data_IF_652288533075
#
_entry.id   IF_652288533075
#
_cell.length_a   1.000
_cell.length_b   1.000
_cell.length_c   1.000
_cell.angle_alpha   90.00
_cell.angle_beta   90.00
_cell.angle_gamma   90.00
#
_symmetry.space_group_name_H-M   'P 1'
#
loop_
_entity.id
_entity.type
_entity.pdbx_description
1 polymer ?
#
# COMPACT_ATOMS: atom_id res chain seq x y z
N UNK A 1 -10.70 -2.12 6.37
CA UNK A 1 -9.36 -1.58 6.69
C UNK A 1 -8.71 -1.15 5.31
N UNK A 2 -8.35 -2.04 4.84
CA UNK A 2 -7.19 -1.46 3.42
C UNK A 2 -8.52 -0.86 2.28
N UNK A 3 -9.64 -1.49 2.21
CA UNK A 3 -10.40 -0.80 1.12
C UNK A 3 -10.76 1.00 1.64
N UNK A 4 -10.96 0.94 3.10
CA UNK A 4 -11.72 2.25 3.42
C UNK A 4 -10.09 2.98 3.47
N UNK A 5 -8.79 2.85 3.78
CA UNK A 5 -7.82 3.63 3.17
C UNK A 5 -7.15 3.76 1.91
N UNK A 6 -7.64 2.54 1.27
CA UNK A 6 -7.42 2.64 -0.24
C UNK A 6 -8.27 3.96 -1.06
N UNK A 7 -9.48 4.17 -0.18
CA UNK A 7 -11.31 5.24 -0.87
C UNK A 7 -10.10 6.46 -0.32
N UNK A 8 -9.71 6.67 1.13
CA UNK A 8 -9.66 8.05 1.55
C UNK A 8 -8.07 8.38 0.85
N UNK A 9 -7.05 7.79 0.28
CA UNK A 9 -6.09 8.24 -0.49
C UNK A 9 -6.49 8.34 -1.80
N UNK A 10 -7.53 7.79 -2.58
CA UNK A 10 -7.77 8.17 -3.90
C UNK A 10 -8.54 9.13 -4.15
N UNK A 11 -9.41 9.86 -2.39
CA UNK A 11 -9.91 10.80 -2.75
C UNK A 11 -9.31 11.74 -2.30
N UNK A 12 -8.36 12.07 -1.50
CA UNK A 12 -7.36 12.55 -0.99
C UNK A 12 -6.23 13.42 -2.27
N UNK A 13 -5.67 12.08 -3.15
CA UNK A 13 -5.10 12.37 -4.21
C UNK A 13 -5.72 13.09 -5.57
N UNK A 14 -7.29 12.72 -5.55
CA UNK A 14 -8.01 13.71 -6.55
C UNK A 14 -8.24 15.17 -6.32
N UNK A 15 -8.18 15.41 -5.28
CA UNK A 15 -8.45 16.98 -4.82
C UNK A 15 -7.19 17.48 -4.49
N UNK A 16 -6.04 16.93 -4.67
CA UNK A 16 -4.61 17.30 -4.30
C UNK A 16 -4.19 18.12 -2.55
N UNK A 17 -4.89 16.83 -1.87
CA UNK A 17 -4.49 17.20 -0.41
C UNK A 17 -3.60 17.21 0.02
N UNK A 18 -2.46 17.87 0.66
CA UNK A 18 -1.40 16.95 1.05
C UNK A 18 -1.46 16.27 2.16
N UNK A 19 -2.32 15.84 2.69
CA UNK A 19 -2.48 15.30 3.88
C UNK A 19 -3.90 14.32 3.68
N UNK A 20 -3.62 13.08 4.94
CA UNK A 20 -5.04 12.36 4.53
C UNK A 20 -4.57 11.51 5.90
N UNK A 21 -6.45 11.25 6.42
CA UNK A 21 -6.40 10.14 8.20
C UNK A 21 -7.09 9.36 7.72
N UNK A 22 -6.02 7.81 7.69
CA UNK A 22 -6.42 6.86 7.79
C UNK A 22 -6.50 6.08 9.30
N UNK A 23 -6.92 5.13 9.90
CA UNK A 23 -7.39 4.46 11.16
C UNK A 23 -6.17 3.84 10.95
N UNK A 24 -5.54 3.70 12.26
CA UNK A 24 -4.26 3.36 12.95
C UNK A 24 -4.24 1.77 12.99
N UNK A 25 -4.31 1.39 12.08
CA UNK A 25 -4.03 -0.44 12.82
C UNK A 25 -3.19 -1.30 11.68
N UNK A 26 -2.65 -2.76 12.84
CA UNK A 26 -1.31 -2.82 12.44
C UNK A 26 -1.15 -2.83 11.28
N UNK A 27 -2.51 -3.57 10.48
CA UNK A 27 -2.49 -3.87 8.90
C UNK A 27 -2.06 -2.30 7.98
N UNK A 28 -2.76 -1.25 8.15
CA UNK A 28 -3.04 -0.05 7.75
C UNK A 28 -1.27 0.74 8.46
N UNK A 29 -0.76 1.15 9.13
CA UNK A 29 0.79 1.25 9.42
C UNK A 29 1.81 0.34 8.84
N UNK A 30 1.56 -0.73 9.01
CA UNK A 30 2.84 -2.02 7.98
C UNK A 30 2.08 -1.25 6.57
N UNK A 31 1.42 -1.18 5.73
CA UNK A 31 1.52 -0.63 4.17
C UNK A 31 1.90 0.64 4.27
N UNK A 32 1.39 1.81 5.08
CA UNK A 32 2.44 3.06 5.29
C UNK A 32 3.62 3.08 5.45
N UNK A 33 4.31 2.40 6.21
CA UNK A 33 5.64 1.82 6.57
C UNK A 33 6.61 2.04 4.71
N UNK A 34 5.57 0.97 4.18
CA UNK A 34 6.13 0.35 2.45
C UNK A 34 6.04 1.60 1.72
N UNK A 35 4.53 2.44 2.14
CA UNK A 35 4.47 3.95 1.07
C UNK A 35 5.75 4.40 1.50
N UNK A 36 5.79 4.97 2.35
CA UNK A 36 7.05 5.69 2.88
C UNK A 36 8.03 5.33 2.26
N UNK A 37 8.18 4.07 2.45
CA UNK A 37 10.22 3.40 2.26
C UNK A 37 10.11 3.39 0.31
N UNK A 38 8.98 3.47 -0.24
CA UNK A 38 8.84 3.23 -1.37
C UNK A 38 8.99 4.61 -2.08
N UNK A 39 8.96 5.84 -1.53
CA UNK A 39 9.01 6.96 -1.49
C UNK A 39 7.61 7.51 -2.38
N UNK A 40 6.46 6.47 -2.07
CA UNK A 40 5.17 7.57 -2.42
C UNK A 40 4.78 8.34 -1.44
N UNK A 41 5.09 8.84 0.08
CA UNK A 41 4.59 9.39 0.56
C UNK A 41 5.91 10.08 1.29
N UNK A 42 5.56 11.78 1.85
CA UNK A 42 6.51 12.60 2.61
C UNK A 42 6.77 12.16 3.42
N UNK A 43 5.81 11.43 4.27
CA UNK A 43 5.90 11.11 6.02
C UNK A 43 4.73 10.74 6.68
N UNK A 44 4.44 9.86 7.85
CA UNK A 44 3.90 9.29 8.04
C UNK A 44 3.54 9.71 10.39
N UNK A 45 2.11 10.19 10.38
CA UNK A 45 2.78 10.52 11.46
C UNK A 45 1.49 9.65 12.28
N UNK A 46 1.48 9.30 13.73
CA UNK A 46 0.21 8.86 14.53
C UNK A 46 -0.11 9.49 15.73
N UNK A 47 -1.23 9.37 15.69
CA UNK A 47 -1.91 10.10 17.19
C UNK A 47 -2.27 9.04 17.75
N UNK A 48 -2.13 7.52 17.68
CA UNK A 48 -2.40 6.62 18.37
C UNK A 48 -4.16 5.92 17.93
N UNK A 49 -4.84 6.76 17.42
CA UNK A 49 -6.37 6.33 16.96
C UNK A 49 -5.71 6.68 14.98
N UNK A 50 -5.32 7.59 14.77
CA UNK A 50 -4.62 7.43 12.83
C UNK A 50 -4.04 7.77 12.40
N UNK A 51 -3.38 7.34 11.45
CA UNK A 51 -1.87 7.81 10.72
C UNK A 51 -3.02 8.75 9.93
N UNK A 52 -1.75 9.57 9.90
CA UNK A 52 -1.15 11.19 8.96
C UNK A 52 -0.97 10.65 7.93
N UNK A 53 -0.75 10.57 7.34
CA UNK A 53 -0.15 10.33 5.50
C UNK A 53 0.24 11.67 4.77
N UNK A 54 1.32 11.94 4.81
CA UNK A 54 1.84 13.33 4.12
C UNK A 54 2.36 12.66 2.36
N UNK A 55 1.10 12.72 1.71
CA UNK A 55 1.30 12.76 -0.20
C UNK A 55 2.05 13.82 -0.43
N UNK A 56 3.67 12.59 -1.13
CA UNK A 56 4.19 13.53 -2.00
C UNK A 56 3.99 13.83 -3.54
N UNK A 57 3.92 14.93 -3.86
CA UNK A 57 3.37 15.66 -5.34
C UNK A 57 4.89 16.10 -5.42
N UNK A 58 5.29 15.65 -7.31
CA UNK A 58 6.07 16.21 -8.10
C UNK A 58 5.35 17.00 -9.14
N UNK A 59 5.76 17.91 -9.73
CA UNK A 59 5.29 18.72 -10.91
C UNK A 59 3.79 18.61 -10.64
N UNK A 60 3.20 19.24 -9.76
CA UNK A 60 1.71 18.97 -9.81
C UNK A 60 0.66 17.56 -9.78
N UNK A 61 1.77 16.69 -9.68
CA UNK A 61 0.98 15.24 -9.78
C UNK A 61 1.32 14.23 -8.75
N UNK A 62 0.68 13.47 -8.21
CA UNK A 62 1.11 12.94 -6.83
C UNK A 62 1.78 11.48 -7.14
N UNK A 63 2.97 11.58 -6.56
CA UNK A 63 4.02 9.99 -6.57
C UNK A 63 2.90 9.10 -6.94
N UNK A 64 2.28 8.61 -5.49
CA UNK A 64 0.89 7.68 -5.63
C UNK A 64 -0.09 7.64 -7.04
N UNK A 65 -0.42 7.46 -7.52
CA UNK A 65 -1.28 7.55 -8.99
C UNK A 65 -2.46 6.75 -8.35
N UNK A 66 -2.43 5.20 -8.23
CA UNK A 66 -3.03 4.52 -8.06
C UNK A 66 -2.64 3.35 -6.94
N UNK A 67 -4.12 3.35 -5.93
CA UNK A 67 -3.79 1.92 -4.88
C UNK A 67 -5.51 1.40 -4.99
N UNK A 68 -5.03 0.11 -5.02
CA UNK A 68 -6.21 -0.93 -6.10
C UNK A 68 -6.27 -1.98 -5.24
N UNK A 69 -7.29 -2.50 -3.85
CA UNK A 69 -7.41 -3.37 -3.25
C UNK A 69 -7.80 -4.99 -4.02
N UNK A 70 -6.88 -5.67 -3.29
CA UNK A 70 -6.81 -6.79 -4.33
C UNK A 70 -7.74 -8.03 -3.48
N UNK A 71 -7.67 -8.22 -2.69
CA UNK A 71 -8.05 -8.94 -1.53
C UNK A 71 -8.98 -7.99 -0.57
N UNK A 72 -10.36 -8.60 -0.50
CA UNK A 72 -11.58 -8.43 -0.01
C UNK A 72 -11.93 -8.81 1.33
N UNK A 73 -13.08 -8.48 2.56
CA UNK A 73 -13.83 -9.73 3.23
C UNK A 73 -14.25 -10.41 2.53
N UNK A 74 -14.67 -11.86 2.44
CA UNK A 74 -15.34 -12.72 2.08
C UNK A 74 -14.33 -13.20 0.65
N UNK A 75 -13.66 -12.56 0.06
CA UNK A 75 -12.37 -12.87 -1.26
C UNK A 75 -11.47 -12.35 -1.37
N UNK A 76 -10.31 -13.65 -0.74
CA UNK A 76 -9.20 -13.32 -0.51
C UNK A 76 -8.59 -13.77 -0.83
N UNK A 77 -7.53 -13.14 -1.78
CA UNK A 77 -6.51 -13.77 -2.77
C UNK A 77 -5.17 -14.34 -2.05
N UNK A 78 -4.97 -15.16 -2.61
CA UNK A 78 -3.50 -15.91 -2.35
C UNK A 78 -2.71 -16.28 -3.01
N UNK A 79 -1.51 -16.12 -3.14
CA UNK A 79 -0.75 -16.11 -4.40
C UNK A 79 0.86 -17.13 -3.91
N UNK A 80 1.82 -17.83 -4.66
CA UNK A 80 2.68 -18.29 -4.45
C UNK A 80 3.54 -17.16 -5.02
N UNK A 81 5.08 -17.40 -4.09
CA UNK A 81 6.09 -16.37 -4.51
C UNK A 81 6.29 -16.26 -6.19
N UNK A 82 6.35 -17.40 -7.08
CA UNK A 82 6.61 -17.29 -8.35
C UNK A 82 5.37 -17.00 -9.15
N UNK A 83 4.54 -16.74 -8.12
CA UNK A 83 3.16 -16.71 -9.28
C UNK A 83 2.49 -14.97 -8.81
N UNK A 84 3.06 -14.48 -7.55
CA UNK A 84 2.89 -13.27 -7.60
C UNK A 84 3.25 -12.09 -8.79
N UNK A 85 1.81 -11.32 -9.33
CA UNK A 85 2.05 -10.82 -10.86
C UNK A 85 2.80 -9.49 -10.58
N UNK A 86 3.39 -9.15 -11.64
CA UNK A 86 4.23 -7.72 -11.50
C UNK A 86 3.38 -6.89 -11.78
N UNK A 87 3.39 -5.31 -10.93
CA UNK A 87 2.72 -4.19 -11.46
C UNK A 87 3.26 -3.67 -12.47
N UNK A 88 2.83 -2.88 -13.75
CA UNK A 88 3.05 -2.10 -14.15
C UNK A 88 4.75 -2.66 -14.92
N UNK A 89 4.90 -3.89 -15.21
CA UNK A 89 6.35 -4.31 -15.62
C UNK A 89 7.51 -4.29 -14.63
N UNK A 90 6.90 -4.28 -13.25
CA UNK A 90 7.73 -3.95 -12.04
C UNK A 90 8.24 -2.26 -11.69
N UNK A 91 7.40 -1.48 -12.39
CA UNK A 91 7.12 -0.08 -11.61
C UNK A 91 6.32 -0.03 -10.72
N UNK A 92 5.30 -0.68 -10.24
CA UNK A 92 4.52 -0.42 -9.42
C UNK A 92 5.12 -1.97 -8.38
N UNK A 93 4.12 -1.70 -7.07
CA UNK A 93 4.36 -2.69 -6.01
C UNK A 93 3.32 -3.67 -5.94
N UNK A 94 3.16 -4.88 -5.64
CA UNK A 94 2.44 -5.30 -4.94
C UNK A 94 2.30 -5.83 -3.63
N UNK A 95 1.58 -5.43 -2.29
CA UNK A 95 1.48 -6.04 -0.98
C UNK A 95 0.80 -6.71 -0.45
N UNK A 96 1.59 -7.51 0.01
CA UNK A 96 1.43 -9.37 0.10
C UNK A 96 1.41 -9.17 2.28
N UNK A 97 0.38 -9.95 2.79
CA UNK A 97 0.26 -10.32 3.64
C UNK A 97 0.97 -11.81 3.79
N UNK A 98 2.20 -12.09 4.44
CA UNK A 98 2.84 -13.14 4.66
C UNK A 98 3.64 -14.07 5.94
N UNK A 99 4.49 -15.12 6.56
CA UNK A 99 4.99 -15.24 7.31
C UNK A 99 5.77 -14.09 7.97
N UNK A 100 6.37 -13.86 6.92
CA UNK A 100 7.36 -12.84 7.11
C UNK A 100 6.66 -11.23 7.15
N UNK A 101 5.57 -11.01 7.80
CA UNK A 101 4.84 -9.68 7.68
C UNK A 101 4.14 -9.33 6.79
N UNK A 102 4.05 -7.88 6.58
CA UNK A 102 3.33 -7.20 5.27
C UNK A 102 4.98 -7.00 4.78
N UNK A 103 5.01 -7.49 3.28
CA UNK A 103 5.83 -7.23 2.40
C UNK A 103 5.96 -6.68 1.09
N UNK A 104 6.56 -6.12 -0.11
CA UNK A 104 6.73 -6.08 -1.35
C UNK A 104 6.77 -7.71 -1.84
N UNK A 105 6.11 -7.37 -3.30
CA UNK A 105 6.62 -8.60 -3.96
C UNK A 105 7.41 -8.89 -4.07
N UNK A 106 8.80 -7.68 -4.61
CA UNK A 106 10.34 -8.05 -4.85
C UNK A 106 10.73 -8.66 -3.66
N UNK A 107 10.52 -8.38 -2.30
CA UNK A 107 10.71 -8.90 -1.37
C UNK A 107 10.25 -9.92 -1.10
N UNK A 108 8.95 -10.72 -1.34
CA UNK A 108 8.78 -11.98 -1.42
C UNK A 108 9.23 -12.66 -2.32
N UNK A 109 9.55 -12.49 -3.24
CA UNK A 109 10.25 -12.66 -4.60
C UNK A 109 11.62 -13.29 -3.66
N UNK A 110 12.25 -12.74 -3.45
CA UNK A 110 13.65 -12.68 -2.96
C UNK A 110 13.56 -13.65 -1.40
N UNK A 111 12.69 -13.94 -1.18
CA UNK A 111 12.67 -14.63 -0.04
C UNK A 111 12.15 -16.30 -0.39
N UNK A 112 11.11 -16.21 -1.73
CA UNK A 112 10.89 -17.08 -2.19
C UNK A 112 9.39 -17.84 -1.60
N UNK A 113 9.30 -16.69 -0.62
CA UNK A 113 7.53 -16.79 0.03
C UNK A 113 6.51 -16.25 -0.66
N UNK A 114 5.01 -16.72 -0.51
CA UNK A 114 3.94 -16.01 -1.07
C UNK A 114 2.90 -16.04 0.11
N UNK A 115 1.94 -15.43 -0.53
CA UNK A 115 0.88 -15.09 1.20
C UNK A 115 -0.19 -15.01 0.38
N UNK A 116 -1.05 -13.34 0.93
CA UNK A 116 -1.96 -13.08 0.91
C UNK A 116 -1.99 -11.79 0.13
N UNK A 117 -2.22 -11.63 -1.27
CA UNK A 117 -2.17 -10.21 -1.83
C UNK A 117 -3.39 -9.50 -1.24
N UNK A 118 -2.59 -7.93 -1.04
CA UNK A 118 -3.56 -7.15 -0.12
C UNK A 118 -3.72 -5.84 -1.07
N UNK A 119 -2.75 -5.24 -1.85
CA UNK A 119 -3.22 -4.27 -2.63
C UNK A 119 -1.95 -3.65 -3.64
N UNK A 120 -2.25 -3.48 -4.72
CA UNK A 120 -1.36 -3.20 -5.77
C UNK A 120 -1.34 -1.59 -5.69
N UNK A 121 -0.14 -0.90 -5.98
CA UNK A 121 0.42 0.10 -6.06
C UNK A 121 1.16 0.77 -7.23
N UNK A 122 0.53 2.09 -7.65
CA UNK A 122 1.70 2.36 -8.20
C UNK A 122 1.34 3.96 -8.38
#
# INVERSE_FOLDING_TARGET
MVSDMASRVRNALQVQQPSVKVHNTHLTHSIAKILLAEGFLDGVSSDGKFLTLQLRYTGGAGCLTHMKVVSKPGVRIYSRAKDVPRILGGLGIMILSTSQGVITDTRARALGIGGELLCSIW
#
